data_IF_656245687043
#
_entry.id   IF_656245687043
#
_cell.length_a   1.000
_cell.length_b   1.000
_cell.length_c   1.000
_cell.angle_alpha   90.00
_cell.angle_beta   90.00
_cell.angle_gamma   90.00
#
_symmetry.space_group_name_H-M   'P 1'
#
loop_
_entity.id
_entity.type
_entity.pdbx_description
1 polymer ?
#
# COMPACT_ATOMS: atom_id res chain seq x y z
N UNK A 1 -44.97 -0.62 -11.80
CA UNK A 1 -45.56 -1.48 -11.35
C UNK A 1 -44.54 -3.21 -11.77
N UNK A 2 -44.32 -2.91 -13.17
CA UNK A 2 -43.11 -3.82 -14.02
C UNK A 2 -41.80 -3.95 -13.56
N UNK A 3 -41.26 -2.32 -13.40
CA UNK A 3 -39.82 -2.33 -12.55
C UNK A 3 -39.68 -2.55 -11.53
N UNK A 4 -40.59 -2.52 -10.37
CA UNK A 4 -40.40 -3.10 -9.02
C UNK A 4 -40.24 -4.69 -8.64
N UNK A 5 -41.09 -5.34 -9.76
CA UNK A 5 -41.09 -6.94 -9.67
C UNK A 5 -39.78 -7.11 -10.04
N UNK A 6 -39.20 -6.46 -11.26
CA UNK A 6 -37.63 -6.95 -11.43
C UNK A 6 -36.87 -6.94 -10.56
N UNK A 7 -36.82 -5.55 -10.10
CA UNK A 7 -35.95 -5.22 -8.68
C UNK A 7 -35.97 -6.16 -7.65
N UNK A 8 -37.21 -6.69 -7.10
CA UNK A 8 -37.30 -7.95 -5.83
C UNK A 8 -36.80 -8.89 -6.62
N UNK A 9 -37.08 -9.42 -8.06
CA UNK A 9 -36.36 -10.56 -8.17
C UNK A 9 -34.77 -10.81 -8.33
N UNK A 10 -34.43 -10.31 -9.08
CA UNK A 10 -33.29 -9.74 -8.56
C UNK A 10 -32.46 -9.53 -7.37
N UNK A 11 -32.69 -8.78 -6.52
CA UNK A 11 -32.42 -8.67 -4.73
C UNK A 11 -32.31 -10.34 -4.53
N UNK A 12 -33.32 -10.71 -4.76
CA UNK A 12 -33.40 -12.40 -3.99
C UNK A 12 -32.45 -13.51 -4.99
N UNK A 13 -32.42 -12.86 -6.18
CA UNK A 13 -31.31 -13.96 -7.09
C UNK A 13 -29.83 -13.73 -6.59
N UNK A 14 -30.00 -12.20 -6.26
CA UNK A 14 -27.94 -11.79 -5.47
C UNK A 14 -27.80 -12.63 -4.62
N UNK A 15 -29.22 -12.45 -3.36
CA UNK A 15 -29.52 -13.09 -2.29
C UNK A 15 -28.88 -14.88 -1.99
N UNK A 16 -29.49 -15.57 -3.38
CA UNK A 16 -28.76 -16.70 -3.32
C UNK A 16 -27.74 -17.09 -4.05
N UNK A 17 -27.18 -16.23 -5.00
CA UNK A 17 -26.04 -16.48 -5.68
C UNK A 17 -25.08 -15.96 -4.71
N UNK A 18 -24.89 -14.83 -4.39
CA UNK A 18 -23.66 -14.18 -3.15
C UNK A 18 -24.16 -14.53 -2.05
N UNK A 19 -24.22 -16.10 -1.61
CA UNK A 19 -24.00 -16.43 -0.26
C UNK A 19 -22.41 -16.60 -0.33
N UNK A 20 -21.71 -15.79 0.65
CA UNK A 20 -20.41 -16.39 1.44
C UNK A 20 -21.05 -17.96 1.60
N UNK A 21 -20.32 -18.93 1.90
CA UNK A 21 -19.99 -20.41 1.77
C UNK A 21 -20.31 -20.76 3.56
N UNK A 22 -20.99 -19.87 4.45
CA UNK A 22 -21.67 -19.93 5.45
C UNK A 22 -22.76 -19.06 6.32
N UNK A 23 -23.73 -19.24 5.67
CA UNK A 23 -24.74 -18.74 6.12
C UNK A 23 -26.07 -19.29 5.68
N UNK A 24 -26.81 -20.62 6.07
CA UNK A 24 -28.05 -21.04 6.21
C UNK A 24 -29.49 -20.54 6.63
N UNK A 25 -29.88 -19.44 5.68
CA UNK A 25 -31.21 -19.05 6.02
C UNK A 25 -32.36 -19.72 5.37
N UNK A 26 -33.33 -19.97 6.33
CA UNK A 26 -34.71 -20.55 6.24
C UNK A 26 -35.50 -19.38 5.94
N UNK A 27 -36.18 -19.42 5.10
CA UNK A 27 -36.70 -18.14 3.98
C UNK A 27 -38.78 -19.01 4.69
N UNK A 28 -39.40 -18.47 5.85
CA UNK A 28 -40.30 -18.44 6.16
C UNK A 28 -41.31 -17.06 6.18
N UNK A 29 -42.50 -16.92 5.12
CA UNK A 29 -43.25 -16.09 4.35
C UNK A 29 -44.59 -16.48 5.61
N UNK A 30 -45.00 -15.09 6.63
CA UNK A 30 -45.84 -15.61 7.01
C UNK A 30 -47.14 -14.27 6.51
N UNK A 31 -48.14 -13.87 6.61
CA UNK A 31 -49.12 -13.35 5.91
C UNK A 31 -49.90 -12.98 6.97
N UNK A 32 -49.50 -11.73 7.77
CA UNK A 32 -50.28 -10.96 8.55
C UNK A 32 -51.39 -10.35 8.00
N UNK A 33 -52.54 -10.18 8.18
CA UNK A 33 -53.91 -9.83 7.83
C UNK A 33 -54.31 -8.39 8.71
N UNK A 34 -54.19 -7.14 8.99
CA UNK A 34 -54.35 -6.36 9.74
C UNK A 34 -55.80 -5.35 9.11
N UNK A 35 -57.10 -5.79 9.63
CA UNK A 35 -58.61 -4.71 9.03
C UNK A 35 -58.08 -3.77 9.49
N UNK A 36 -58.74 -2.26 9.27
CA UNK A 36 -58.76 -1.18 9.53
C UNK A 36 -60.32 -0.19 8.90
N UNK A 37 -60.54 0.18 9.19
CA UNK A 37 -61.99 0.46 8.74
C UNK A 37 -61.61 2.01 7.94
N UNK A 38 -62.38 2.34 6.86
CA UNK A 38 -62.93 3.72 5.91
C UNK A 38 -62.16 4.50 5.46
N UNK A 39 -62.06 4.63 4.28
CA UNK A 39 -61.73 5.51 3.30
C UNK A 39 -60.51 5.90 3.05
N UNK A 40 -59.95 5.78 1.76
CA UNK A 40 -59.17 6.48 0.39
C UNK A 40 -57.71 7.18 0.59
N UNK A 41 -57.06 6.15 0.82
CA UNK A 41 -55.55 6.30 0.26
C UNK A 41 -54.87 5.09 0.01
N UNK A 42 -54.83 4.16 -0.69
CA UNK A 42 -53.99 2.53 -0.13
C UNK A 42 -52.59 2.99 -0.97
N UNK A 43 -51.97 3.90 -0.18
CA UNK A 43 -50.05 3.59 0.13
C UNK A 43 -50.42 2.30 0.94
N UNK A 44 -49.48 1.19 0.10
CA UNK A 44 -49.05 0.16 1.14
C UNK A 44 -47.71 0.67 1.46
N UNK A 45 -47.54 0.75 2.72
CA UNK A 45 -46.30 0.54 3.38
C UNK A 45 -46.07 -0.89 3.37
N UNK A 46 -45.26 -1.65 2.95
CA UNK A 46 -44.21 -2.52 3.14
C UNK A 46 -42.84 -2.27 3.92
N UNK A 47 -43.68 -2.37 5.37
CA UNK A 47 -41.99 -2.06 6.34
C UNK A 47 -42.06 -3.67 6.33
N UNK A 48 -40.89 -4.05 5.79
CA UNK A 48 -40.00 -5.27 5.39
C UNK A 48 -38.82 -4.98 6.76
N UNK A 49 -39.12 -5.29 7.79
CA UNK A 49 -38.56 -5.53 8.78
C UNK A 49 -37.39 -6.64 8.57
N UNK A 50 -36.35 -5.62 7.97
CA UNK A 50 -35.21 -6.28 7.71
C UNK A 50 -34.82 -6.32 9.33
N UNK A 51 -34.37 -8.22 9.08
CA UNK A 51 -33.00 -8.79 9.89
C UNK A 51 -31.94 -7.81 9.86
N UNK A 52 -31.29 -6.34 11.40
CA UNK A 52 -30.10 -5.78 10.83
C UNK A 52 -29.15 -7.34 10.21
N UNK A 53 -28.55 -7.77 9.68
CA UNK A 53 -27.42 -8.27 9.36
C UNK A 53 -26.61 -7.29 9.84
N UNK A 54 -26.08 -7.31 11.10
CA UNK A 54 -24.69 -6.58 11.52
C UNK A 54 -23.65 -7.73 11.30
N UNK A 55 -23.11 -7.29 9.90
CA UNK A 55 -21.95 -7.52 9.34
C UNK A 55 -20.74 -7.40 10.58
N UNK A 56 -20.67 -8.81 10.90
CA UNK A 56 -19.18 -8.87 11.53
C UNK A 56 -18.43 -8.88 10.75
N UNK A 57 -17.72 -7.78 10.31
CA UNK A 57 -16.43 -7.38 9.86
C UNK A 57 -15.13 -7.73 10.04
N UNK A 58 -15.16 -8.49 11.36
CA UNK A 58 -14.23 -8.70 11.81
C UNK A 58 -13.78 -10.89 11.34
N UNK A 59 -12.36 -10.36 11.02
CA UNK A 59 -11.27 -11.55 10.57
C UNK A 59 -11.07 -12.25 9.22
N UNK A 60 -10.45 -11.26 8.11
CA UNK A 60 -9.44 -11.56 6.91
C UNK A 60 -8.80 -10.50 6.78
N UNK A 61 -8.87 -9.12 6.23
CA UNK A 61 -8.62 -8.36 6.04
C UNK A 61 -7.21 -7.48 6.56
N UNK A 62 -6.53 -8.02 7.74
CA UNK A 62 -5.58 -7.86 8.42
C UNK A 62 -4.06 -8.23 8.01
N UNK A 63 -3.94 -8.76 7.16
CA UNK A 63 -2.78 -9.52 6.29
C UNK A 63 -2.36 -8.88 5.04
N UNK A 64 -3.34 -7.90 4.35
CA UNK A 64 -3.45 -7.02 3.36
C UNK A 64 -1.80 -6.13 3.11
N UNK A 65 -1.17 -6.72 2.41
CA UNK A 65 0.23 -5.48 2.40
C UNK A 65 -0.31 -5.12 1.09
N UNK A 66 -0.23 -3.37 1.52
CA UNK A 66 -0.19 -2.48 0.50
C UNK A 66 0.90 -1.61 -0.75
N UNK A 67 1.00 -1.69 -1.17
CA UNK A 67 2.34 -1.27 -2.39
C UNK A 67 2.47 0.52 -2.28
N UNK A 68 4.04 0.98 -2.48
CA UNK A 68 4.10 2.16 -2.45
C UNK A 68 3.14 2.78 -3.88
N UNK A 69 3.01 4.14 -4.24
CA UNK A 69 2.26 4.74 -5.38
C UNK A 69 3.25 4.05 -6.58
N UNK A 70 4.66 4.01 -6.20
CA UNK A 70 5.59 3.87 -8.00
C UNK A 70 5.33 2.22 -8.16
N UNK A 71 4.88 1.21 -7.36
CA UNK A 71 4.36 0.16 -7.84
C UNK A 71 3.31 -0.22 -8.32
N UNK A 72 2.22 0.79 -7.79
CA UNK A 72 0.86 0.60 -7.79
C UNK A 72 0.26 0.45 -9.82
N UNK A 73 1.47 0.85 -10.42
CA UNK A 73 1.21 0.45 -11.88
C UNK A 73 1.35 -0.77 -12.71
N UNK A 74 2.10 -1.71 -11.46
CA UNK A 74 2.10 -2.68 -12.11
C UNK A 74 0.79 -3.64 -11.53
N UNK A 75 -0.04 -2.97 -11.06
CA UNK A 75 -1.30 -4.21 -10.77
C UNK A 75 -2.28 -3.96 -12.02
N UNK A 76 -2.83 -5.02 -12.71
CA UNK A 76 -3.61 -4.92 -13.95
C UNK A 76 -4.76 -4.30 -14.18
N UNK A 77 -5.20 -3.82 -13.06
CA UNK A 77 -6.64 -3.53 -12.59
C UNK A 77 -6.62 -1.64 -12.68
N UNK A 78 -5.02 -1.19 -12.36
CA UNK A 78 -4.70 -0.16 -12.28
C UNK A 78 -4.96 1.21 -13.35
N UNK A 79 -5.31 0.73 -14.30
CA UNK A 79 -5.54 1.62 -15.63
C UNK A 79 -6.93 1.25 -16.44
N UNK A 80 -7.40 -0.08 -15.53
CA UNK A 80 -8.75 -0.76 -16.67
C UNK A 80 -10.17 0.09 -15.76
N UNK A 81 -11.30 0.41 -16.36
CA UNK A 81 -12.61 0.58 -16.24
C UNK A 81 -13.22 -0.69 -15.16
N UNK A 82 -12.70 -1.23 -13.70
CA UNK A 82 -13.07 -2.42 -13.35
C UNK A 82 -14.94 -2.36 -13.23
N UNK A 83 -15.44 -3.67 -13.40
CA UNK A 83 -16.55 -4.08 -13.52
C UNK A 83 -16.98 -4.59 -12.07
N UNK A 84 -17.68 -3.07 -11.00
CA UNK A 84 -17.87 -3.23 -9.83
C UNK A 84 -19.27 -3.59 -9.36
N UNK A 85 -20.25 -4.26 -8.55
CA UNK A 85 -21.22 -3.29 -8.18
C UNK A 85 -21.13 -2.53 -7.53
N UNK A 86 -22.38 -1.46 -7.13
CA UNK A 86 -22.74 0.06 -7.19
C UNK A 86 -22.48 -0.23 -5.25
N UNK A 87 -22.86 -1.64 -4.78
CA UNK A 87 -22.75 -1.39 -3.46
C UNK A 87 -21.09 -1.52 -2.80
N UNK A 88 -20.41 -2.18 -3.89
CA UNK A 88 -18.90 -2.67 -3.45
C UNK A 88 -17.99 -1.05 -3.61
N UNK A 89 -18.60 -0.38 -4.89
CA UNK A 89 -18.28 0.85 -4.93
C UNK A 89 -18.31 2.12 -4.11
N UNK A 90 -19.54 2.06 -3.78
CA UNK A 90 -19.51 2.64 -2.23
C UNK A 90 -19.18 2.56 -1.05
N UNK A 91 -18.86 0.94 -0.61
CA UNK A 91 -17.94 0.88 0.22
C UNK A 91 -16.67 0.86 0.56
N UNK A 92 -15.81 1.13 -1.28
CA UNK A 92 -14.88 1.40 -1.34
C UNK A 92 -14.09 2.47 0.14
N UNK A 93 -12.76 1.96 0.33
CA UNK A 93 -12.14 2.66 1.34
C UNK A 93 -10.56 3.72 0.13
N UNK A 94 -10.51 4.90 0.81
CA UNK A 94 -9.48 5.45 0.08
C UNK A 94 -7.91 4.35 0.54
N UNK A 95 -7.40 4.67 -0.96
CA UNK A 95 -5.95 3.73 -0.92
C UNK A 95 -4.70 4.41 0.16
N UNK A 96 -4.22 3.36 0.82
CA UNK A 96 -3.08 4.29 2.32
C UNK A 96 -2.05 5.31 1.50
N UNK A 97 -1.02 4.77 0.54
CA UNK A 97 0.00 5.56 -0.31
C UNK A 97 -0.64 6.28 -1.41
N UNK A 98 -1.38 6.02 -2.16
CA UNK A 98 -2.22 6.31 -3.56
C UNK A 98 -3.18 7.40 -3.83
N UNK A 99 -3.10 8.74 -3.45
CA UNK A 99 -4.44 9.68 -3.47
C UNK A 99 -5.51 10.01 -4.37
N UNK A 100 -6.80 9.45 -4.09
CA UNK A 100 -7.47 9.38 -5.04
C UNK A 100 -8.07 7.86 -6.13
N UNK A 101 -6.95 7.61 -5.53
CA UNK A 101 -7.41 5.54 -5.43
C UNK A 101 -8.26 5.44 -4.69
N UNK A 102 -8.58 4.07 -4.46
CA UNK A 102 -9.90 3.25 -3.64
C UNK A 102 -8.89 1.96 -3.62
N UNK A 103 -9.31 1.27 -2.02
CA UNK A 103 -8.85 -0.54 -1.81
C UNK A 103 -10.06 -1.05 -2.64
N UNK A 104 -10.11 -1.68 -2.86
CA UNK A 104 -10.90 -3.30 -3.07
C UNK A 104 -9.75 -4.18 -2.76
N UNK A 105 -9.64 -5.00 -2.29
CA UNK A 105 -8.63 -5.45 -0.63
C UNK A 105 -7.26 -4.68 -1.39
N UNK A 106 -6.28 -5.02 -1.80
CA UNK A 106 -5.01 -4.38 -1.85
C UNK A 106 -4.65 -3.88 -3.24
N UNK A 107 -5.70 -3.94 -4.22
CA UNK A 107 -6.03 -3.58 -5.45
C UNK A 107 -6.44 -2.19 -5.41
N UNK A 108 -5.39 -0.86 -5.95
CA UNK A 108 -5.90 0.14 -6.07
C UNK A 108 -6.61 0.63 -7.56
N UNK A 109 -7.80 0.87 -7.36
CA UNK A 109 -9.35 0.92 -7.93
C UNK A 109 -9.21 2.86 -8.37
N UNK A 110 -9.20 3.02 -9.44
CA UNK A 110 -9.71 4.75 -9.70
C UNK A 110 -11.21 4.55 -10.60
N UNK A 111 -11.49 3.42 -11.50
CA UNK A 111 -12.01 3.57 -12.43
C UNK A 111 -13.26 2.66 -12.68
N UNK A 112 -14.49 3.05 -12.96
CA UNK A 112 -15.60 1.68 -12.94
C UNK A 112 -16.13 1.40 -14.03
N UNK A 113 -16.86 0.42 -14.25
CA UNK A 113 -17.41 0.48 -15.35
C UNK A 113 -19.08 -0.37 -14.49
N UNK A 114 -20.30 0.93 -14.70
CA UNK A 114 -21.12 0.06 -13.94
C UNK A 114 -22.12 -0.21 -14.81
N UNK A 115 -23.49 -0.75 -14.87
CA UNK A 115 -24.82 -0.62 -15.72
C UNK A 115 -25.80 -0.66 -14.58
N UNK A 116 -26.77 0.42 -14.91
CA UNK A 116 -28.27 0.17 -14.10
C UNK A 116 -29.20 1.16 -14.89
N UNK A 117 -29.96 0.89 -13.91
CA UNK A 117 -31.58 1.97 -14.04
C UNK A 117 -31.18 2.99 -13.40
N UNK A 118 -31.16 4.72 -14.45
CA UNK A 118 -31.74 5.86 -13.80
C UNK A 118 -32.81 6.05 -13.14
N UNK A 119 -32.55 5.63 -11.64
CA UNK A 119 -33.35 6.47 -10.56
C UNK A 119 -33.94 7.48 -10.25
N UNK A 120 -33.10 8.46 -9.96
CA UNK A 120 -33.01 9.71 -9.95
C UNK A 120 -32.36 10.83 -11.58
N UNK A 121 -32.36 11.72 -11.37
CA UNK A 121 -32.06 12.88 -12.59
C UNK A 121 -32.01 14.36 -11.56
N UNK A 122 -30.87 14.68 -11.33
CA UNK A 122 -30.82 16.47 -10.55
C UNK A 122 -29.94 17.02 -11.80
N UNK A 123 -30.78 18.24 -12.64
CA UNK A 123 -29.90 19.10 -13.01
C UNK A 123 -29.41 20.28 -12.57
N UNK A 124 -28.10 20.74 -12.58
CA UNK A 124 -27.50 21.53 -12.16
C UNK A 124 -26.82 22.81 -12.90
N UNK A 125 -26.27 23.71 -12.83
CA UNK A 125 -26.05 24.75 -13.48
C UNK A 125 -24.94 24.21 -14.41
N UNK A 126 -24.06 23.49 -13.97
CA UNK A 126 -22.75 22.94 -14.76
C UNK A 126 -22.54 21.59 -14.66
N UNK A 127 -23.68 20.79 -14.35
CA UNK A 127 -23.41 19.14 -14.34
C UNK A 127 -25.26 18.94 -14.56
N UNK A 128 -25.26 17.26 -14.57
CA UNK A 128 -26.35 16.85 -14.45
C UNK A 128 -25.84 15.87 -12.92
N UNK A 129 -26.59 15.30 -12.02
CA UNK A 129 -26.57 14.38 -11.02
C UNK A 129 -27.62 13.64 -10.81
N UNK A 130 -26.94 12.01 -11.60
CA UNK A 130 -28.04 10.72 -11.87
C UNK A 130 -27.57 10.03 -10.88
N UNK A 131 -28.99 9.53 -10.34
CA UNK A 131 -28.42 8.34 -9.40
C UNK A 131 -28.81 6.96 -10.14
N UNK A 132 -27.78 6.10 -10.09
CA UNK A 132 -27.99 4.50 -10.82
C UNK A 132 -28.52 3.63 -10.17
N UNK A 133 -29.20 3.04 -10.36
CA UNK A 133 -29.96 1.84 -9.75
C UNK A 133 -29.17 0.17 -10.27
N UNK A 134 -28.11 -0.30 -10.26
CA UNK A 134 -27.86 -1.86 -10.28
C UNK A 134 -28.51 -3.12 -9.39
N UNK A 135 -29.71 -2.48 -8.82
CA UNK A 135 -30.32 -3.64 -7.71
C UNK A 135 -29.50 -3.87 -6.34
N UNK A 136 -27.94 -3.72 -6.55
CA UNK A 136 -27.10 -3.66 -5.23
C UNK A 136 -27.29 -2.31 -4.43
N UNK A 137 -26.96 -0.94 -4.86
CA UNK A 137 -26.95 -0.14 -4.59
C UNK A 137 -27.27 1.19 -5.03
N UNK A 138 -27.64 2.34 -4.80
CA UNK A 138 -27.56 3.35 -5.80
C UNK A 138 -26.62 4.68 -5.51
N UNK A 139 -26.09 4.97 -6.56
CA UNK A 139 -25.06 5.65 -6.57
C UNK A 139 -25.03 7.05 -7.55
N UNK A 140 -24.53 8.31 -7.10
CA UNK A 140 -24.57 9.21 -7.96
C UNK A 140 -23.20 9.29 -8.72
N UNK A 141 -23.94 9.68 -9.87
CA UNK A 141 -23.16 10.02 -11.15
C UNK A 141 -23.25 10.98 -11.53
N UNK A 142 -22.00 11.77 -11.58
CA UNK A 142 -21.99 13.01 -12.67
C UNK A 142 -21.44 13.62 -13.61
N UNK A 143 -22.48 13.84 -14.35
CA UNK A 143 -22.15 14.05 -15.91
C UNK A 143 -21.96 15.87 -16.13
N UNK A 144 -20.81 16.21 -16.57
CA UNK A 144 -20.50 17.75 -16.97
C UNK A 144 -21.10 17.64 -18.30
N UNK A 145 -22.14 19.19 -18.29
CA UNK A 145 -22.58 19.95 -19.44
C UNK A 145 -21.28 20.68 -20.20
N UNK A 146 -21.03 20.18 -22.27
CA UNK A 146 -20.55 20.81 -22.51
C UNK A 146 -20.79 22.55 -22.13
N UNK A 147 -19.30 23.21 -22.60
CA UNK A 147 -19.32 24.00 -22.30
C UNK A 147 -19.49 24.82 -24.25
N UNK A 148 -20.89 24.92 -24.03
CA UNK A 148 -21.21 25.97 -25.34
C UNK A 148 -20.47 27.46 -25.19
N UNK A 149 -19.18 26.94 -26.47
CA UNK A 149 -18.66 28.27 -26.23
C UNK A 149 -19.42 29.39 -27.49
N UNK A 150 -20.07 30.07 -26.75
CA UNK A 150 -20.53 31.69 -27.30
C UNK A 150 -19.76 32.70 -28.14
N UNK A 151 -19.33 31.76 -29.06
CA UNK A 151 -17.80 32.80 -30.00
C UNK A 151 -17.83 32.52 -31.29
N UNK A 152 -17.91 33.57 -31.67
CA UNK A 152 -18.34 33.90 -33.54
C UNK A 152 -17.04 33.00 -34.45
N UNK A 153 -16.68 32.24 -33.72
CA UNK A 153 -15.38 31.03 -34.22
C UNK A 153 -15.46 29.65 -33.62
N UNK A 154 -17.43 29.21 -33.89
CA UNK A 154 -17.51 28.20 -33.65
C UNK A 154 -17.56 27.08 -35.12
N UNK A 155 -16.08 26.38 -34.73
CA UNK A 155 -15.34 25.65 -36.21
C UNK A 155 -16.67 24.66 -36.51
N UNK A 156 -18.02 24.48 -35.46
CA UNK A 156 -18.74 23.75 -35.66
C UNK A 156 -19.31 23.97 -37.18
N UNK A 157 -19.76 25.17 -37.14
CA UNK A 157 -20.42 25.74 -38.42
C UNK A 157 -20.17 25.02 -39.84
N UNK A 158 -18.37 24.96 -39.67
CA UNK A 158 -18.35 24.68 -41.27
C UNK A 158 -18.18 22.97 -40.67
N UNK A 159 -18.82 22.08 -40.06
CA UNK A 159 -19.25 20.76 -39.77
C UNK A 159 -20.09 20.78 -40.59
N UNK A 160 -20.49 19.60 -41.50
CA UNK A 160 -21.59 18.94 -42.29
C UNK A 160 -22.89 18.86 -41.79
N UNK A 161 -23.82 19.09 -42.30
CA UNK A 161 -25.40 19.06 -40.92
C UNK A 161 -25.51 17.81 -40.77
N UNK A 162 -25.01 16.15 -40.75
CA UNK A 162 -25.22 15.47 -40.40
C UNK A 162 -24.25 15.04 -39.53
N UNK A 163 -22.90 15.68 -38.90
CA UNK A 163 -22.40 15.97 -38.34
C UNK A 163 -22.91 16.97 -36.81
N UNK A 164 -23.18 18.14 -37.66
CA UNK A 164 -23.79 19.12 -36.59
C UNK A 164 -25.29 18.72 -35.77
N UNK A 165 -25.61 18.33 -36.51
CA UNK A 165 -27.24 17.48 -36.14
C UNK A 165 -26.84 16.79 -35.07
N UNK A 166 -25.47 16.03 -34.87
CA UNK A 166 -24.99 14.72 -33.97
C UNK A 166 -24.91 15.86 -32.72
N UNK A 167 -24.02 16.98 -32.97
CA UNK A 167 -23.85 17.81 -31.92
C UNK A 167 -24.67 18.94 -31.05
N UNK A 168 -25.87 18.82 -31.84
CA UNK A 168 -26.74 19.82 -30.94
C UNK A 168 -27.40 18.84 -29.89
N UNK A 169 -27.66 17.29 -30.00
CA UNK A 169 -28.43 16.64 -29.89
C UNK A 169 -27.02 16.08 -28.13
N UNK A 170 -25.71 16.79 -27.89
CA UNK A 170 -25.08 16.59 -27.01
C UNK A 170 -25.62 16.60 -25.25
N UNK A 171 -27.12 17.14 -24.84
CA UNK A 171 -27.57 17.17 -24.12
C UNK A 171 -28.42 15.61 -23.79
N UNK A 172 -28.09 14.58 -22.97
CA UNK A 172 -28.74 13.05 -23.12
C UNK A 172 -29.88 13.53 -22.20
N UNK A 173 -31.66 14.05 -23.02
CA UNK A 173 -32.28 13.60 -22.50
C UNK A 173 -32.68 12.34 -21.96
N UNK A 174 -31.69 12.21 -20.39
CA UNK A 174 -31.63 11.13 -19.66
C UNK A 174 -33.35 10.95 -18.73
N UNK A 175 -33.71 9.76 -19.24
CA UNK A 175 -34.84 9.63 -18.68
C UNK A 175 -34.90 8.65 -17.65
N UNK A 176 -35.82 8.70 -16.75
CA UNK A 176 -36.07 8.34 -15.36
C UNK A 176 -36.58 6.54 -16.37
N UNK A 177 -35.66 5.46 -15.65
CA UNK A 177 -36.03 3.86 -15.52
C UNK A 177 -35.21 3.23 -16.99
N UNK A 178 -34.53 4.55 -17.64
CA UNK A 178 -33.75 3.74 -18.51
C UNK A 178 -32.55 3.41 -18.22
N UNK A 179 -32.35 2.21 -19.03
CA UNK A 179 -30.99 1.69 -18.23
C UNK A 179 -30.12 2.05 -19.12
N UNK A 180 -28.96 1.87 -18.57
CA UNK A 180 -27.79 2.93 -19.10
C UNK A 180 -26.33 1.99 -18.83
N UNK A 181 -25.48 2.32 -19.10
CA UNK A 181 -23.67 2.05 -18.93
C UNK A 181 -23.30 3.05 -18.96
N UNK A 182 -22.24 2.93 -17.53
CA UNK A 182 -21.78 4.12 -17.75
C UNK A 182 -20.21 3.52 -17.48
N UNK A 183 -19.37 4.65 -17.94
CA UNK A 183 -17.54 4.33 -17.13
C UNK A 183 -17.36 5.71 -16.78
N UNK A 184 -16.72 5.55 -15.68
CA UNK A 184 -16.15 7.09 -15.01
C UNK A 184 -14.87 6.33 -13.96
N UNK A 185 -14.75 7.89 -13.46
CA UNK A 185 -13.84 7.62 -12.30
C UNK A 185 -14.52 8.04 -10.99
N UNK A 186 -14.13 6.98 -10.37
CA UNK A 186 -14.81 7.28 -8.69
C UNK A 186 -14.29 8.61 -8.23
N UNK A 187 -14.77 9.02 -7.07
CA UNK A 187 -14.70 10.67 -6.37
C UNK A 187 -15.62 10.65 -5.27
N UNK A 188 -14.58 10.34 -4.07
CA UNK A 188 -15.13 10.90 -2.73
C UNK A 188 -15.64 12.59 -2.60
N UNK A 189 -16.98 12.58 -1.91
CA UNK A 189 -17.98 13.62 -1.59
C UNK A 189 -18.20 13.65 -0.25
N UNK A 190 -18.16 14.29 -0.07
CA UNK A 190 -18.59 14.55 1.64
C UNK A 190 -18.77 13.05 2.25
N UNK A 191 -17.30 12.71 2.11
CA UNK A 191 -17.67 10.84 2.47
C UNK A 191 -18.32 10.01 1.83
N UNK A 192 -19.09 10.08 0.60
CA UNK A 192 -19.48 9.17 0.06
C UNK A 192 -19.00 8.90 -1.27
N UNK A 193 -18.73 8.47 -1.89
CA UNK A 193 -18.44 7.55 -3.19
C UNK A 193 -19.36 8.39 -4.41
N UNK A 194 -18.74 8.80 -5.18
CA UNK A 194 -19.76 9.51 -6.37
C UNK A 194 -18.74 8.64 -7.61
N UNK A 195 -19.49 8.53 -9.10
CA UNK A 195 -18.66 8.45 -10.29
C UNK A 195 -19.22 9.85 -11.16
N UNK A 196 -17.69 10.55 -11.27
CA UNK A 196 -17.41 11.02 -12.44
C UNK A 196 -17.59 9.96 -13.85
N UNK A 197 -18.69 10.46 -14.33
CA UNK A 197 -19.05 9.59 -15.90
C UNK A 197 -17.75 10.46 -17.20
N UNK A 198 -17.08 9.44 -17.63
CA UNK A 198 -16.61 9.81 -19.00
C UNK A 198 -17.19 9.31 -20.07
N UNK A 199 -17.42 8.23 -20.09
CA UNK A 199 -18.82 7.63 -20.87
C UNK A 199 -20.13 7.32 -20.62
N UNK A 200 -21.25 7.39 -21.28
CA UNK A 200 -22.98 6.75 -20.83
C UNK A 200 -23.23 6.96 -22.07
N UNK A 201 -23.81 5.34 -22.09
CA UNK A 201 -25.06 5.04 -23.25
C UNK A 201 -25.92 4.34 -22.53
N UNK A 202 -27.47 4.50 -23.55
CA UNK A 202 -28.25 3.54 -23.64
C UNK A 202 -28.11 2.16 -23.41
N UNK A 203 -29.24 1.45 -22.87
CA UNK A 203 -28.52 -0.01 -23.08
C UNK A 203 -30.12 -0.76 -23.43
N UNK A 204 -30.36 -1.02 -24.56
CA UNK A 204 -31.39 -1.86 -25.17
C UNK A 204 -31.47 -3.10 -25.19
N UNK A 205 -30.46 -3.96 -25.27
CA UNK A 205 -31.06 -5.24 -25.15
C UNK A 205 -30.59 -5.47 -23.72
N UNK A 206 -31.65 -7.00 -24.10
CA UNK A 206 -31.76 -7.62 -22.57
C UNK A 206 -30.70 -8.70 -22.61
N UNK A 207 -30.21 -8.97 -23.35
CA UNK A 207 -28.52 -9.64 -23.54
C UNK A 207 -27.27 -9.02 -22.61
N UNK A 208 -27.34 -7.52 -23.46
CA UNK A 208 -26.17 -7.38 -22.92
C UNK A 208 -26.55 -7.01 -21.33
N UNK A 209 -27.64 -6.28 -20.51
CA UNK A 209 -27.80 -6.70 -19.19
C UNK A 209 -27.61 -8.02 -18.31
N UNK A 210 -28.18 -9.06 -19.21
CA UNK A 210 -27.95 -10.31 -18.53
C UNK A 210 -26.37 -10.97 -18.87
N UNK A 211 -25.76 -10.54 -19.73
CA UNK A 211 -24.16 -10.62 -19.80
C UNK A 211 -23.24 -10.10 -18.80
N UNK A 212 -23.77 -8.94 -18.53
CA UNK A 212 -23.13 -7.96 -17.49
C UNK A 212 -23.13 -8.35 -16.12
N UNK A 213 -24.94 -8.95 -16.09
CA UNK A 213 -25.06 -10.15 -14.31
C UNK A 213 -24.42 -10.87 -14.34
N UNK A 214 -23.82 -12.17 -15.42
CA UNK A 214 -23.01 -13.03 -15.24
C UNK A 214 -21.59 -12.99 -15.09
N UNK A 215 -21.01 -11.83 -16.19
CA UNK A 215 -19.64 -11.57 -15.81
C UNK A 215 -19.46 -10.88 -14.82
N UNK A 216 -20.03 -9.81 -13.79
CA UNK A 216 -19.08 -9.43 -12.99
C UNK A 216 -19.09 -10.26 -11.83
N UNK A 217 -19.75 -11.58 -11.52
CA UNK A 217 -19.37 -12.35 -10.23
C UNK A 217 -18.30 -13.15 -10.68
N UNK A 218 -18.46 -13.45 -12.08
CA UNK A 218 -17.32 -13.98 -12.86
C UNK A 218 -15.88 -13.51 -12.42
N UNK A 219 -15.81 -12.53 -12.52
CA UNK A 219 -14.59 -11.20 -12.70
C UNK A 219 -14.09 -11.13 -11.00
N UNK A 220 -14.84 -10.86 -9.94
CA UNK A 220 -14.73 -11.24 -8.42
C UNK A 220 -14.08 -12.40 -8.05
N UNK A 221 -14.62 -13.65 -8.34
CA UNK A 221 -14.29 -14.54 -8.37
C UNK A 221 -12.75 -14.61 -8.89
N UNK A 222 -12.17 -14.32 -10.28
CA UNK A 222 -11.56 -14.39 -10.82
C UNK A 222 -10.08 -13.61 -11.09
N UNK A 223 -10.48 -12.89 -11.03
CA UNK A 223 -9.66 -11.79 -10.70
C UNK A 223 -9.53 -10.63 -9.40
N UNK A 224 -10.56 -9.64 -9.12
CA UNK A 224 -10.78 -8.70 -7.63
C UNK A 224 -10.86 -9.56 -6.67
N UNK A 225 -11.26 -10.79 -6.10
CA UNK A 225 -10.85 -11.37 -4.94
C UNK A 225 -9.43 -11.78 -4.72
N UNK A 226 -8.32 -11.64 -6.22
CA UNK A 226 -7.26 -12.39 -5.98
C UNK A 226 -6.55 -11.50 -5.39
N UNK A 227 -5.79 -11.45 -3.96
CA UNK A 227 -4.76 -10.99 -3.91
C UNK A 227 -3.21 -10.50 -4.58
N UNK A 228 -3.39 -8.94 -4.84
CA UNK A 228 -2.26 -8.73 -5.40
C UNK A 228 -0.66 -9.06 -4.53
N UNK A 229 0.02 -9.44 -5.37
CA UNK A 229 1.44 -10.61 -5.06
C UNK A 229 2.79 -9.87 -6.30
N UNK A 230 3.35 -9.17 -5.49
CA UNK A 230 4.42 -8.51 -6.24
C UNK A 230 5.80 -9.78 -6.39
N UNK A 231 6.29 -9.80 -6.98
CA UNK A 231 7.46 -10.83 -7.07
C UNK A 231 8.69 -10.15 -6.04
N UNK A 232 9.35 -10.78 -5.43
CA UNK A 232 10.08 -10.54 -4.32
C UNK A 232 11.43 -10.00 -5.00
N UNK A 233 11.45 -10.10 -6.09
CA UNK A 233 12.54 -8.75 -7.08
C UNK A 233 12.05 -7.49 -6.88
N UNK A 234 10.91 -7.42 -7.44
CA UNK A 234 10.51 -6.35 -7.18
C UNK A 234 10.36 -5.14 -5.96
N UNK A 235 10.12 -5.89 -5.44
CA UNK A 235 10.37 -5.55 -3.56
C UNK A 235 11.36 -5.22 -3.24
N UNK A 236 12.14 -5.83 -3.36
CA UNK A 236 13.85 -5.62 -3.00
C UNK A 236 14.32 -4.53 -3.51
N UNK A 237 14.32 -4.39 -5.33
CA UNK A 237 14.67 -3.32 -5.84
C UNK A 237 14.13 -1.64 -5.48
N UNK A 238 12.57 -1.91 -4.67
CA UNK A 238 11.81 -1.05 -4.60
C UNK A 238 12.52 -0.46 -3.22
N UNK A 239 13.13 -1.37 -2.23
CA UNK A 239 13.49 -0.94 -1.23
C UNK A 239 15.30 -0.39 -1.21
N UNK A 240 15.33 -0.76 -2.09
CA UNK A 240 16.62 -0.41 -2.42
C UNK A 240 17.07 1.24 -3.11
N UNK A 241 15.47 1.19 -3.79
CA UNK A 241 15.72 2.54 -4.33
C UNK A 241 14.73 3.67 -3.25
N UNK A 242 14.19 3.07 -2.38
CA UNK A 242 13.87 4.15 -1.31
C UNK A 242 14.57 4.44 -0.38
N UNK A 243 15.90 3.36 -0.05
CA UNK A 243 16.81 3.65 0.78
C UNK A 243 17.80 4.96 -0.02
N UNK A 244 17.82 4.58 -0.86
CA UNK A 244 18.72 5.82 -2.04
C UNK A 244 18.04 7.59 -1.83
N UNK A 245 16.35 7.18 -1.86
CA UNK A 245 15.44 8.53 -1.68
C UNK A 245 15.65 9.08 -0.88
N UNK A 246 15.47 8.41 0.81
CA UNK A 246 15.59 8.92 2.40
C UNK A 246 17.12 9.03 2.32
N UNK A 247 18.05 9.08 1.34
CA UNK A 247 19.61 9.13 1.57
C UNK A 247 20.14 8.81 2.76
N UNK A 248 19.66 7.23 3.11
CA UNK A 248 20.08 6.40 3.98
C UNK A 248 21.47 5.69 3.26
N UNK A 249 21.53 5.33 2.27
CA UNK A 249 22.87 4.69 1.19
C UNK A 249 23.77 5.77 1.23
N UNK A 250 23.59 7.11 0.61
CA UNK A 250 24.33 8.74 0.69
C UNK A 250 25.00 8.80 2.14
N UNK A 251 23.74 8.59 3.34
CA UNK A 251 24.49 9.03 4.36
C UNK A 251 25.55 7.66 4.67
N UNK A 252 24.74 5.80 4.81
CA UNK A 252 25.77 5.51 5.17
C UNK A 252 27.44 5.60 4.54
N UNK A 253 27.94 6.05 3.58
CA UNK A 253 28.98 5.95 2.83
C UNK A 253 29.84 7.39 3.57
N UNK A 254 29.21 8.11 3.67
CA UNK A 254 29.72 9.38 4.45
C UNK A 254 30.08 8.82 5.50
N UNK A 255 29.25 8.27 6.54
CA UNK A 255 29.49 7.46 7.75
C UNK A 255 30.86 6.58 7.62
N UNK A 256 30.93 5.85 6.49
CA UNK A 256 32.24 5.24 6.34
C UNK A 256 33.28 5.41 6.63
N UNK A 257 33.63 6.73 5.64
CA UNK A 257 34.64 7.55 5.18
C UNK A 257 35.25 8.34 7.00
N UNK A 258 34.15 8.83 7.84
CA UNK A 258 33.99 9.25 8.75
C UNK A 258 34.92 8.21 10.10
N UNK A 259 33.94 7.04 9.45
CA UNK A 259 34.26 6.13 10.91
C UNK A 259 36.00 5.27 10.00
N UNK A 260 36.32 5.18 9.21
CA UNK A 260 37.68 4.80 8.83
C UNK A 260 38.56 6.22 9.25
N UNK A 261 38.62 6.99 9.97
CA UNK A 261 39.73 8.05 10.70
C UNK A 261 39.31 8.03 12.04
N UNK A 262 37.76 7.83 12.68
CA UNK A 262 37.57 7.90 13.76
C UNK A 262 38.02 6.41 14.94
N UNK A 263 38.23 5.99 16.16
CA UNK A 263 38.51 4.70 16.56
C UNK A 263 37.04 4.41 17.21
N UNK A 264 36.82 5.55 18.50
CA UNK A 264 35.71 5.54 19.15
C UNK A 264 34.84 6.75 19.17
N UNK A 265 33.74 7.03 19.22
CA UNK A 265 32.89 7.85 18.96
C UNK A 265 31.35 7.71 19.38
N UNK A 266 30.64 8.75 20.00
CA UNK A 266 29.39 9.06 20.18
C UNK A 266 28.38 9.94 19.05
N UNK A 267 27.85 10.29 19.44
CA UNK A 267 26.63 11.24 18.30
C UNK A 267 27.09 12.37 18.60
N UNK A 268 27.39 12.72 19.55
CA UNK A 268 27.79 14.46 19.85
C UNK A 268 29.50 14.75 19.15
N UNK A 269 29.73 13.69 18.95
CA UNK A 269 31.69 13.46 18.46
C UNK A 269 30.93 13.51 17.19
N UNK A 270 30.03 13.14 16.55
CA UNK A 270 29.98 13.13 15.22
C UNK A 270 29.25 14.77 14.82
N UNK A 271 28.43 15.23 15.37
CA UNK A 271 27.86 16.49 15.66
C UNK A 271 29.25 17.34 15.68
N UNK A 272 30.46 17.45 16.03
CA UNK A 272 31.23 18.43 16.36
C UNK A 272 32.42 18.10 14.42
N UNK A 273 32.18 16.95 14.33
CA UNK A 273 33.20 17.13 12.94
C UNK A 273 32.42 17.94 11.62
N UNK A 274 33.47 18.43 10.81
CA UNK A 274 33.55 19.01 9.83
C UNK A 274 32.55 17.73 8.38
N UNK A 275 31.82 16.79 8.97
CA UNK A 275 30.88 16.02 8.02
C UNK A 275 29.65 16.47 8.52
N UNK A 276 29.04 17.00 8.92
CA UNK A 276 27.88 17.77 9.72
C UNK A 276 26.67 18.13 7.99
N UNK A 277 27.54 19.39 7.76
CA UNK A 277 27.31 20.11 6.16
C UNK A 277 26.96 18.60 5.45
N UNK A 278 28.03 17.72 5.03
CA UNK A 278 27.41 16.37 3.97
C UNK A 278 26.65 15.82 4.06
N UNK A 279 26.50 14.87 5.93
CA UNK A 279 25.18 14.84 6.40
C UNK A 279 23.93 15.08 5.56
N UNK A 280 23.45 16.90 5.91
CA UNK A 280 22.29 17.36 5.70
C UNK A 280 22.33 17.62 4.13
N UNK A 281 23.49 17.57 3.18
CA UNK A 281 23.16 17.60 2.10
C UNK A 281 23.04 16.28 1.63
N UNK A 282 23.51 15.05 2.20
CA UNK A 282 22.81 13.95 1.87
C UNK A 282 21.66 13.86 2.19
N UNK A 283 20.80 14.83 3.18
CA UNK A 283 19.46 14.35 3.23
C UNK A 283 18.41 15.26 2.91
N UNK A 284 18.94 16.00 1.66
CA UNK A 284 18.35 17.12 1.05
C UNK A 284 17.92 18.25 2.42
N UNK A 285 18.46 19.64 2.13
CA UNK A 285 18.28 20.54 2.51
C UNK A 285 17.66 20.93 3.66
N UNK A 286 17.14 21.42 4.83
CA UNK A 286 16.14 22.15 6.12
C UNK A 286 15.49 20.72 7.04
N UNK A 287 15.91 19.63 6.91
CA UNK A 287 15.12 18.71 7.88
C UNK A 287 15.65 19.41 9.37
N UNK A 288 15.55 19.00 10.42
CA UNK A 288 14.94 19.39 11.95
C UNK A 288 16.66 18.41 12.63
N UNK A 289 16.92 19.12 13.32
CA UNK A 289 18.22 18.39 13.97
C UNK A 289 17.66 16.84 14.53
N UNK A 290 16.37 17.06 15.33
CA UNK A 290 15.72 15.71 15.25
C UNK A 290 15.67 14.30 14.68
N UNK A 291 15.28 15.37 13.21
CA UNK A 291 15.38 14.34 11.86
C UNK A 291 16.29 13.90 11.76
N UNK A 292 17.54 14.15 11.94
CA UNK A 292 19.12 14.11 11.45
C UNK A 292 19.31 13.04 12.47
N UNK A 293 18.73 13.38 13.68
CA UNK A 293 19.72 12.26 14.32
C UNK A 293 18.75 10.62 14.30
N UNK A 294 17.34 10.87 14.19
CA UNK A 294 16.57 9.75 14.23
C UNK A 294 17.60 8.89 12.81
N UNK A 295 17.81 9.58 12.06
CA UNK A 295 18.05 8.90 10.43
C UNK A 295 19.68 8.53 10.85
N UNK A 296 20.30 9.39 11.32
CA UNK A 296 21.86 8.46 12.01
C UNK A 296 21.68 7.32 12.64
N UNK A 297 20.86 7.16 13.75
CA UNK A 297 20.49 6.23 14.58
C UNK A 297 19.72 5.28 13.73
N UNK A 298 18.90 5.37 12.82
CA UNK A 298 18.61 4.12 11.87
C UNK A 298 19.93 3.56 11.42
N UNK A 299 21.22 4.75 10.72
CA UNK A 299 22.41 4.31 9.56
C UNK A 299 23.17 3.19 10.67
N UNK A 300 23.26 3.93 12.40
CA UNK A 300 24.22 3.19 12.78
C UNK A 300 23.91 2.27 13.62
N UNK A 301 22.33 1.69 13.79
CA UNK A 301 21.79 0.27 13.95
C UNK A 301 22.12 -0.67 12.66
N UNK A 302 21.90 0.08 11.32
CA UNK A 302 22.13 -0.78 10.38
C UNK A 302 23.68 -1.07 10.10
N UNK A 303 24.61 -0.91 10.69
CA UNK A 303 26.49 -0.97 10.52
C UNK A 303 26.12 -1.70 11.67
N UNK A 304 25.69 -1.60 12.67
CA UNK A 304 25.84 -2.38 13.49
C UNK A 304 25.70 -3.94 13.39
N UNK A 305 24.44 -4.13 12.86
CA UNK A 305 24.08 -5.23 12.27
C UNK A 305 25.23 -5.65 11.29
N UNK A 306 25.50 -4.94 10.48
CA UNK A 306 26.84 -5.52 9.70
C UNK A 306 28.18 -5.54 10.13
N UNK A 307 28.02 -5.67 11.24
CA UNK A 307 29.19 -5.91 12.16
C UNK A 307 30.51 -4.66 11.92
N UNK A 308 29.99 -3.20 10.97
CA UNK A 308 31.10 -2.50 11.03
C UNK A 308 30.90 -1.18 12.41
N UNK A 309 30.32 -1.74 13.18
CA UNK A 309 31.02 -0.91 14.40
C UNK A 309 30.12 -1.63 15.76
N UNK A 310 30.93 -1.62 16.88
CA UNK A 310 30.61 -2.75 18.25
C UNK A 310 30.25 -1.13 19.30
N UNK A 311 29.41 -1.61 19.90
CA UNK A 311 28.85 -0.85 21.40
C UNK A 311 29.93 -1.36 21.98
N UNK A 312 30.86 0.32 23.01
CA UNK A 312 31.45 -0.08 24.04
C UNK A 312 30.87 0.27 25.47
N UNK A 313 30.87 -1.16 26.61
CA UNK A 313 30.23 -0.81 27.77
C UNK A 313 31.24 -0.05 28.53
N UNK A 314 32.39 -0.21 28.47
CA UNK A 314 33.02 0.76 29.10
C UNK A 314 32.87 2.33 29.35
N UNK A 315 32.53 2.65 28.42
CA UNK A 315 31.92 4.11 28.02
C UNK A 315 31.38 4.66 28.27
N UNK A 316 30.32 3.92 28.66
CA UNK A 316 27.88 4.19 28.77
C UNK A 316 27.83 3.74 27.68
N UNK A 317 26.19 4.38 27.84
CA UNK A 317 25.33 3.96 26.86
C UNK A 317 25.57 4.88 25.46
N UNK A 318 25.29 4.13 24.31
CA UNK A 318 25.38 4.93 23.29
C UNK A 318 26.91 5.27 22.54
N UNK A 319 27.67 4.50 23.25
CA UNK A 319 29.26 4.86 22.58
C UNK A 319 29.27 3.77 21.82
N UNK A 320 30.06 4.32 20.49
CA UNK A 320 30.42 3.51 19.57
C UNK A 320 32.00 3.09 19.28
N UNK A 321 32.45 2.09 19.07
CA UNK A 321 33.61 1.39 18.45
C UNK A 321 33.72 1.45 16.89
N UNK A 322 34.38 1.75 16.09
CA UNK A 322 34.89 1.80 14.44
C UNK A 322 35.49 0.78 14.28
N UNK A 323 34.74 -0.04 13.85
CA UNK A 323 35.86 -1.43 13.05
C UNK A 323 36.62 -1.32 12.08
N UNK A 324 35.94 -0.28 11.52
CA UNK A 324 36.58 0.24 10.17
C UNK A 324 37.99 0.77 10.57
N UNK A 325 38.47 1.42 11.69
CA UNK A 325 39.60 1.92 11.72
C UNK A 325 40.55 0.69 11.72
N UNK A 326 41.69 1.01 10.81
CA UNK A 326 42.90 -0.13 11.18
C UNK A 326 43.64 -0.10 12.78
N UNK A 327 43.45 0.44 13.48
CA UNK A 327 43.69 1.11 14.73
C UNK A 327 42.77 0.60 16.00
N UNK A 328 41.26 0.28 15.47
CA UNK A 328 40.36 -0.39 16.64
C UNK A 328 40.81 -1.16 17.76
N UNK A 329 40.75 -0.67 18.97
CA UNK A 329 40.66 -1.37 20.14
C UNK A 329 40.61 -3.21 19.73
N UNK A 330 39.16 -3.44 19.90
CA UNK A 330 38.92 -5.00 19.35
C UNK A 330 39.06 -5.49 18.40
N UNK A 331 40.26 -4.74 17.56
CA UNK A 331 41.53 -5.97 16.75
C UNK A 331 42.80 -5.78 17.23
N UNK A 332 42.87 -5.36 17.67
CA UNK A 332 44.32 -5.04 18.67
C UNK A 332 43.70 -6.21 19.52
N UNK A 333 42.92 -6.23 20.50
CA UNK A 333 42.87 -7.20 21.75
C UNK A 333 42.42 -8.71 21.56
N UNK A 334 41.61 -9.04 20.01
CA UNK A 334 41.56 -10.24 19.13
C UNK A 334 43.36 -10.76 19.23
N UNK A 335 43.79 -9.89 18.19
CA UNK A 335 45.56 -10.19 17.91
C UNK A 335 46.06 -10.50 19.25
N UNK A 336 46.09 -9.92 20.74
CA UNK A 336 46.34 -10.19 21.54
C UNK A 336 46.17 -11.25 22.44
N UNK A 337 44.74 -11.64 22.61
CA UNK A 337 44.30 -12.71 22.94
C UNK A 337 44.72 -14.04 22.19
N UNK A 338 44.60 -14.01 20.46
CA UNK A 338 45.14 -15.30 19.51
C UNK A 338 46.65 -15.48 20.46
N UNK A 339 47.43 -14.20 20.67
CA UNK A 339 49.01 -14.54 20.49
C UNK A 339 49.88 -15.40 21.93
N UNK A 340 48.49 -14.95 22.76
CA UNK A 340 48.40 -15.19 24.42
C UNK A 340 47.69 -16.64 24.13
N UNK A 341 47.13 -17.44 23.79
CA UNK A 341 46.49 -18.78 23.53
C UNK A 341 47.54 -19.53 23.24
N UNK A 342 48.46 -18.85 22.07
CA UNK A 342 49.66 -19.81 21.44
C UNK A 342 50.52 -20.15 22.36
N UNK A 343 51.03 -18.86 22.96
CA UNK A 343 51.93 -19.18 24.01
C UNK A 343 51.99 -20.03 25.07
N UNK A 344 50.62 -19.62 25.80
CA UNK A 344 50.06 -20.88 26.33
C UNK A 344 50.27 -22.20 25.91
N UNK A 345 50.92 -22.77 25.36
CA UNK A 345 51.08 -23.89 24.42
C UNK A 345 49.99 -24.69 23.50
N UNK A 346 48.83 -24.02 23.20
CA UNK A 346 48.02 -24.78 22.23
C UNK A 346 48.08 -25.21 20.85
N UNK A 347 48.70 -26.04 20.76
CA UNK A 347 49.54 -26.42 19.26
C UNK A 347 48.09 -25.92 18.06
N UNK A 348 46.99 -26.45 18.77
CA UNK A 348 46.20 -26.44 17.78
C UNK A 348 45.35 -24.37 17.11
N UNK A 349 46.00 -24.37 17.95
CA UNK A 349 45.59 -22.36 18.00
C UNK A 349 44.93 -21.64 18.95
N UNK A 350 43.86 -20.71 18.61
CA UNK A 350 42.71 -20.10 19.14
C UNK A 350 41.18 -20.44 18.75
N UNK A 351 40.78 -21.11 20.07
CA UNK A 351 39.42 -21.44 19.28
C UNK A 351 38.22 -20.25 19.57
N UNK A 352 37.26 -20.31 18.49
CA UNK A 352 36.21 -19.23 18.31
C UNK A 352 35.54 -18.63 20.22
N UNK A 353 35.30 -20.01 20.60
CA UNK A 353 34.93 -20.36 21.86
C UNK A 353 35.58 -19.83 23.05
N UNK A 354 36.77 -19.79 23.11
CA UNK A 354 38.27 -19.64 23.99
C UNK A 354 37.67 -18.00 23.71
N UNK A 355 37.83 -17.40 22.74
CA UNK A 355 37.98 -15.54 22.01
C UNK A 355 37.14 -15.57 22.68
N UNK A 356 35.82 -15.96 22.45
CA UNK A 356 34.46 -15.22 23.27
C UNK A 356 34.83 -15.12 24.32
N UNK A 357 35.10 -16.15 25.34
CA UNK A 357 35.00 -16.39 26.85
C UNK A 357 35.87 -15.41 27.39
N UNK A 358 37.07 -15.10 26.34
CA UNK A 358 38.38 -14.18 26.94
C UNK A 358 37.35 -12.32 26.56
N UNK A 359 36.70 -12.02 25.22
CA UNK A 359 36.54 -11.03 25.52
C UNK A 359 35.02 -10.34 26.28
N UNK A 360 34.31 -11.92 26.64
CA UNK A 360 33.03 -11.37 27.77
C UNK A 360 33.83 -11.19 29.04
N UNK A 361 35.32 -11.53 29.18
CA UNK A 361 35.70 -10.78 30.53
C UNK A 361 35.75 -9.78 30.27
N UNK A 362 36.17 -9.28 29.54
CA UNK A 362 36.67 -7.83 29.03
C UNK A 362 35.85 -7.07 29.59
N UNK A 363 36.04 -5.92 30.31
CA UNK A 363 34.89 -5.07 30.76
C UNK A 363 34.39 -4.11 29.53
N UNK A 364 35.03 -4.05 28.60
CA UNK A 364 34.82 -3.18 27.32
C UNK A 364 34.03 -3.78 26.43
N UNK A 365 33.98 -5.16 26.35
CA UNK A 365 32.80 -5.54 25.12
C UNK A 365 31.99 -7.12 25.80
N UNK A 366 31.13 -6.70 26.73
CA UNK A 366 30.14 -7.54 27.53
C UNK A 366 29.28 -8.08 26.21
N UNK A 367 28.78 -7.21 25.75
CA UNK A 367 27.75 -7.68 24.78
C UNK A 367 27.71 -8.23 23.15
N UNK A 368 29.08 -8.36 23.25
CA UNK A 368 29.70 -7.96 22.04
C UNK A 368 29.22 -8.70 20.93
N UNK A 369 28.65 -8.12 19.52
CA UNK A 369 27.61 -9.40 18.48
C UNK A 369 28.51 -10.58 17.87
N UNK A 370 28.29 -11.54 17.16
CA UNK A 370 29.29 -12.72 16.50
C UNK A 370 29.62 -11.91 15.25
N UNK A 371 28.70 -10.88 14.58
CA UNK A 371 28.76 -10.24 13.61
C UNK A 371 29.81 -9.29 13.53
N UNK A 372 30.38 -8.53 14.59
CA UNK A 372 31.18 -7.55 14.90
C UNK A 372 32.54 -8.56 15.20
N UNK A 373 32.84 -9.79 15.98
CA UNK A 373 34.33 -10.65 16.42
C UNK A 373 34.44 -11.08 14.55
N UNK A 374 33.27 -12.14 14.09
CA UNK A 374 33.95 -12.78 12.91
C UNK A 374 34.10 -11.18 11.92
N UNK A 375 33.77 -10.31 11.39
CA UNK A 375 34.33 -9.40 10.55
C UNK A 375 35.46 -8.72 10.89
N UNK A 376 36.16 -8.76 12.52
CA UNK A 376 37.35 -8.46 12.82
C UNK A 376 38.42 -9.75 12.67
N UNK A 377 37.90 -10.67 12.72
CA UNK A 377 38.61 -12.12 12.17
C UNK A 377 38.99 -11.78 10.68
N UNK A 378 37.95 -12.54 9.76
CA UNK A 378 38.06 -11.38 8.38
C UNK A 378 39.04 -10.54 7.99
N UNK A 379 38.95 -9.36 8.55
CA UNK A 379 39.47 -8.07 8.49
C UNK A 379 41.17 -8.86 8.91
N UNK A 380 41.72 -9.10 9.74
CA UNK A 380 43.23 -9.56 10.35
C UNK A 380 43.40 -11.23 9.36
N UNK A 381 42.57 -11.86 8.64
CA UNK A 381 42.90 -12.81 7.96
C UNK A 381 43.44 -12.13 6.26
N UNK A 382 42.26 -11.04 6.56
CA UNK A 382 42.61 -10.18 4.64
C UNK A 382 44.11 -9.60 4.68
N UNK A 383 44.75 -9.19 6.17
CA UNK A 383 45.38 -8.36 6.44
C UNK A 383 46.62 -9.38 6.55
N UNK A 384 46.69 -10.52 6.79
CA UNK A 384 47.70 -11.54 6.75
C UNK A 384 48.15 -11.51 8.14
N UNK A 385 47.69 -10.67 9.31
CA UNK A 385 47.92 -10.75 10.62
C UNK A 385 47.64 -12.30 11.24
N UNK A 386 46.77 -13.37 10.97
CA UNK A 386 46.17 -14.31 11.24
C UNK A 386 46.05 -14.94 9.99
N UNK A 387 45.76 -16.67 10.59
CA UNK A 387 45.50 -17.86 9.53
C UNK A 387 45.01 -18.50 9.97
N UNK A 388 43.48 -18.32 9.14
CA UNK A 388 42.11 -19.43 9.75
C UNK A 388 42.30 -21.05 9.32
N UNK A 389 42.79 -21.42 10.30
CA UNK A 389 43.33 -23.23 10.32
C UNK A 389 41.81 -24.49 9.96
N UNK A 390 40.61 -23.50 10.83
CA UNK A 390 39.59 -24.21 10.53
C UNK A 390 38.73 -23.33 10.41
N UNK A 391 37.01 -23.38 10.01
CA UNK A 391 35.89 -22.40 10.53
C UNK A 391 36.56 -21.63 12.06
N UNK A 392 36.65 -22.12 13.06
CA UNK A 392 36.34 -22.11 14.38
C UNK A 392 38.00 -21.87 14.80
N UNK A 393 39.00 -21.86 14.24
CA UNK A 393 40.63 -21.79 15.13
C UNK A 393 41.14 -21.39 14.10
N UNK A 394 42.07 -19.70 15.06
CA UNK A 394 43.17 -18.80 14.60
C UNK A 394 44.71 -18.92 14.90
N UNK A 395 45.33 -18.73 14.70
CA UNK A 395 46.68 -18.84 14.38
C UNK A 395 46.99 -17.44 14.19
N UNK A 396 47.98 -16.99 14.92
CA UNK A 396 48.78 -15.88 13.98
C UNK A 396 49.47 -15.91 12.93
N UNK A 397 49.85 -15.07 12.00
CA UNK A 397 50.89 -15.43 10.95
C UNK A 397 51.80 -15.26 11.36
#
# INVERSE_FOLDING_TARGET
MFIYIHTIYWRLYFLYMYQPTHLAVSLTLSRETVESSEANNKHFFWLLLLPTVMINSESEDTDLVFYDENLCGLDPLFHVHCKLFIVDVLNLSPYPTLPGAYCYKNHPIFKVDIMGIIASCQEKQKNFILGVDDGTGIISCCVWKEKVETGDNDFRSFLPESLRLKTHTLHPEFSLGEMVHIRGKIKSYKGVNEIMINYITPVSSVSAELTHMLQSPYLYKTVYDQTLVLASEVQKLQLEANEIRTGLKPLENVMRELLAKITVFNIETIKEHDIMHRIQDSLGVHESLEYVESMLNKVLKQMEHQGLICSRSDLGNSTYESLLNPKADLKLLIMDIIKKEVYNGNEYGCSLMTLRSSLEKTSQYTDISDVAVNWCLDQLETSSSIIKITNTCFMPS
#
